data_IF_849368062548
#
_entry.id   IF_849368062548
#
_cell.length_a   1.000
_cell.length_b   1.000
_cell.length_c   1.000
_cell.angle_alpha   90.00
_cell.angle_beta   90.00
_cell.angle_gamma   90.00
#
_symmetry.space_group_name_H-M   'P 1'
#
loop_
_entity.id
_entity.type
_entity.pdbx_description
1 polymer ?
#
# COMPACT_ATOMS: atom_id res chain seq x y z
N UNK A 1 -17.82 21.05 22.08
CA UNK A 1 -17.30 21.34 20.92
C UNK A 1 -16.41 22.48 20.90
N UNK A 2 -15.17 21.75 20.44
CA UNK A 2 -14.06 23.13 20.29
C UNK A 2 -14.57 24.42 19.64
N UNK A 3 -14.16 25.68 20.72
CA UNK A 3 -14.43 26.83 19.80
C UNK A 3 -13.57 27.43 18.64
N UNK A 4 -14.14 28.07 17.74
CA UNK A 4 -13.69 28.64 16.63
C UNK A 4 -11.91 28.88 16.98
N UNK A 5 -11.03 28.38 16.33
CA UNK A 5 -9.95 28.27 16.36
C UNK A 5 -9.00 30.47 16.23
N UNK A 6 -8.44 30.71 17.05
CA UNK A 6 -7.76 31.98 17.47
C UNK A 6 -6.67 32.07 16.75
N UNK A 7 -6.13 31.15 15.76
CA UNK A 7 -5.18 31.55 14.81
C UNK A 7 -4.81 29.99 13.62
N UNK A 8 -4.03 30.79 12.72
CA UNK A 8 -3.71 29.31 11.68
C UNK A 8 -2.74 27.89 12.53
N UNK A 9 -1.86 28.22 13.33
CA UNK A 9 -1.21 27.25 14.41
C UNK A 9 -2.48 26.62 15.12
N UNK A 10 -2.96 27.13 15.25
CA UNK A 10 -4.19 26.53 16.50
C UNK A 10 -5.01 25.48 15.51
N UNK A 11 -5.57 25.92 14.08
CA UNK A 11 -6.48 25.14 13.51
C UNK A 11 -5.35 23.86 12.49
N UNK A 12 -3.80 24.27 12.36
CA UNK A 12 -3.23 23.47 12.17
C UNK A 12 -2.87 21.91 13.04
N UNK A 13 -2.68 22.64 14.31
CA UNK A 13 -2.80 22.08 15.78
C UNK A 13 -3.72 20.88 15.62
N UNK A 14 -5.10 21.57 15.92
CA UNK A 14 -6.34 20.19 15.58
C UNK A 14 -6.81 19.69 14.99
N UNK A 15 -6.21 19.88 13.05
CA UNK A 15 -6.23 19.41 12.07
C UNK A 15 -5.13 18.29 12.52
N UNK A 16 -4.08 17.89 12.76
CA UNK A 16 -2.88 17.30 13.25
C UNK A 16 -3.80 16.38 14.47
N UNK A 17 -3.89 17.21 15.31
CA UNK A 17 -4.95 15.83 16.52
C UNK A 17 -6.34 15.35 16.00
N UNK A 18 -6.87 15.97 14.61
CA UNK A 18 -8.04 14.94 14.26
C UNK A 18 -7.73 13.96 12.81
N UNK A 19 -6.33 14.28 12.81
CA UNK A 19 -5.92 12.82 11.47
C UNK A 19 -5.86 11.71 12.14
N UNK A 20 -6.79 10.54 11.78
CA UNK A 20 -6.27 9.51 12.12
C UNK A 20 -4.91 8.48 11.72
N UNK A 21 -4.15 8.85 10.80
CA UNK A 21 -2.63 8.73 10.25
C UNK A 21 -2.00 9.34 11.38
N UNK A 22 -1.97 10.33 11.32
CA UNK A 22 -0.61 11.29 12.84
C UNK A 22 -1.18 9.97 13.86
N UNK A 23 -1.75 9.77 14.64
CA UNK A 23 -2.13 8.90 16.03
C UNK A 23 -1.49 7.69 14.96
N UNK A 24 -1.55 7.20 14.23
CA UNK A 24 -0.85 5.85 13.51
C UNK A 24 0.52 6.37 14.07
N UNK A 25 1.00 6.84 13.26
CA UNK A 25 2.44 7.76 13.01
C UNK A 25 2.99 7.85 14.41
N UNK A 26 2.13 8.53 15.17
CA UNK A 26 2.67 8.38 16.95
C UNK A 26 2.71 7.34 17.82
N UNK A 27 1.67 6.44 17.61
CA UNK A 27 1.42 4.95 17.72
C UNK A 27 2.67 3.72 17.59
N UNK A 28 3.07 4.09 16.42
CA UNK A 28 4.32 3.62 15.41
C UNK A 28 5.53 3.99 16.07
N UNK A 29 5.66 5.16 16.53
CA UNK A 29 6.87 5.36 17.08
C UNK A 29 7.01 5.06 18.41
N UNK A 30 5.85 5.45 19.60
CA UNK A 30 5.77 4.72 20.72
C UNK A 30 5.81 3.62 20.56
N UNK A 31 5.19 2.89 19.88
CA UNK A 31 5.84 1.08 20.34
C UNK A 31 7.13 0.82 19.69
N UNK A 32 7.58 1.60 18.95
CA UNK A 32 9.14 1.42 18.53
C UNK A 32 10.35 1.82 19.09
N UNK A 33 9.92 2.76 20.21
CA UNK A 33 11.19 3.27 21.56
C UNK A 33 10.54 2.33 22.31
N UNK A 34 9.63 1.74 22.74
CA UNK A 34 9.11 0.95 23.91
C UNK A 34 9.22 -0.16 23.38
N UNK A 35 9.49 -0.46 22.30
CA UNK A 35 10.07 -2.23 22.35
C UNK A 35 8.92 -3.48 22.07
N UNK A 36 7.38 -2.71 21.74
CA UNK A 36 6.21 -3.12 22.06
C UNK A 36 5.89 -3.82 20.40
N UNK A 37 6.57 -5.07 20.15
CA UNK A 37 5.89 -5.67 19.21
C UNK A 37 4.53 -6.03 19.29
N UNK A 38 4.38 -5.40 18.04
CA UNK A 38 2.73 -5.63 17.75
C UNK A 38 2.79 -6.75 16.39
N UNK A 39 3.82 -7.41 16.02
CA UNK A 39 3.98 -8.33 15.26
C UNK A 39 3.42 -9.75 15.95
N UNK A 40 2.38 -10.23 15.27
CA UNK A 40 1.87 -11.69 16.17
C UNK A 40 2.88 -12.39 15.77
N UNK A 41 3.69 -13.35 16.37
CA UNK A 41 4.58 -14.29 16.07
C UNK A 41 4.37 -15.07 15.01
N UNK A 42 5.58 -14.73 13.65
CA UNK A 42 5.41 -15.57 12.49
C UNK A 42 4.92 -16.99 12.23
N UNK A 43 4.53 -17.87 13.24
CA UNK A 43 4.44 -19.07 13.54
C UNK A 43 2.75 -19.38 12.68
N UNK A 44 2.44 -18.10 12.68
CA UNK A 44 0.63 -18.35 12.19
C UNK A 44 0.29 -17.59 10.43
N UNK A 45 1.75 -17.79 10.65
CA UNK A 45 1.63 -17.37 8.53
C UNK A 45 2.21 -18.39 7.77
N UNK A 46 2.80 -19.53 8.36
CA UNK A 46 3.49 -20.42 7.59
C UNK A 46 2.94 -21.14 6.30
N UNK A 47 1.60 -21.47 6.49
CA UNK A 47 0.86 -22.40 5.85
C UNK A 47 0.53 -21.31 3.97
N UNK A 48 0.86 -20.17 3.96
CA UNK A 48 0.53 -19.69 2.29
C UNK A 48 1.70 -19.44 2.01
N UNK A 49 2.55 -19.84 2.73
CA UNK A 49 4.23 -19.62 1.79
C UNK A 49 4.25 -20.26 0.56
N UNK A 50 3.71 -21.72 -0.03
CA UNK A 50 3.75 -22.53 -0.88
C UNK A 50 3.28 -22.17 -2.27
N UNK A 51 2.58 -20.69 -2.16
CA UNK A 51 2.09 -20.15 -3.16
C UNK A 51 2.35 -18.84 -3.57
N UNK A 52 3.64 -18.78 -4.69
CA UNK A 52 3.82 -17.43 -5.05
C UNK A 52 2.94 -15.84 -5.10
N UNK A 53 2.76 -15.05 -3.88
CA UNK A 53 2.20 -14.47 -3.88
C UNK A 53 2.44 -13.00 -4.66
N UNK A 54 1.92 -13.04 -5.78
CA UNK A 54 2.24 -11.24 -6.80
C UNK A 54 1.71 -9.88 -5.95
N UNK A 55 3.09 -9.79 -5.85
CA UNK A 55 2.68 -8.19 -5.34
C UNK A 55 2.07 -7.23 -6.16
N UNK A 56 1.51 -6.30 -5.87
CA UNK A 56 1.02 -5.00 -6.45
C UNK A 56 2.11 -4.42 -7.58
N UNK A 57 3.28 -4.65 -7.74
CA UNK A 57 4.27 -4.20 -8.84
C UNK A 57 3.94 -5.46 -10.44
N UNK A 58 4.09 -6.79 -9.52
CA UNK A 58 4.17 -8.00 -10.34
C UNK A 58 3.17 -7.66 -11.21
N UNK A 59 1.63 -7.23 -10.36
CA UNK A 59 0.25 -6.97 -11.04
C UNK A 59 -0.30 -5.90 -12.38
N UNK A 60 0.61 -5.05 -12.01
CA UNK A 60 1.10 -3.92 -12.81
C UNK A 60 1.53 -4.04 -13.79
N UNK A 61 2.70 -4.56 -13.30
CA UNK A 61 3.80 -4.96 -14.65
C UNK A 61 2.96 -6.31 -15.90
N UNK A 62 2.14 -6.89 -15.22
CA UNK A 62 1.38 -8.24 -15.96
C UNK A 62 0.32 -7.38 -16.66
N UNK A 63 -0.43 -6.73 -16.52
CA UNK A 63 -1.38 -5.36 -16.86
C UNK A 63 -0.75 -4.51 -17.78
N UNK A 64 0.23 -4.41 -17.86
CA UNK A 64 1.43 -3.26 -18.89
C UNK A 64 1.70 -4.03 -20.20
N UNK A 65 2.27 -5.44 -19.41
CA UNK A 65 2.02 -6.79 -20.42
C UNK A 65 1.42 -7.08 -21.29
N UNK A 66 0.10 -7.12 -20.93
CA UNK A 66 -1.23 -7.84 -21.45
C UNK A 66 -2.14 -6.56 -22.31
N UNK A 67 -1.78 -5.18 -21.53
CA UNK A 67 -2.08 -4.18 -22.54
C UNK A 67 -1.74 -3.30 -24.26
N UNK A 68 -0.31 -3.59 -23.81
CA UNK A 68 0.42 -3.80 -25.37
C UNK A 68 0.30 -4.78 -26.05
N UNK A 69 0.13 -5.54 -26.18
CA UNK A 69 -0.44 -7.01 -26.20
C UNK A 69 -1.62 -7.01 -26.88
N UNK A 70 -2.38 -6.30 -26.71
CA UNK A 70 -4.12 -6.45 -27.20
C UNK A 70 -3.57 -5.12 -28.06
N UNK A 71 -3.07 -3.96 -27.71
CA UNK A 71 -3.19 -2.60 -28.82
C UNK A 71 -2.35 -3.06 -29.78
N UNK A 72 -1.23 -3.99 -29.64
CA UNK A 72 -0.82 -4.57 -31.07
C UNK A 72 -1.46 -5.24 -31.89
N UNK A 73 -1.99 -6.08 -31.20
CA UNK A 73 -3.06 -6.99 -32.14
C UNK A 73 -3.86 -5.99 -33.00
N UNK A 74 -4.62 -4.65 -32.17
CA UNK A 74 -5.79 -4.22 -33.19
C UNK A 74 -4.86 -3.70 -33.90
N UNK A 75 -3.62 -3.21 -33.99
CA UNK A 75 -2.97 -2.74 -35.16
C UNK A 75 -2.62 -3.48 -36.00
N UNK A 76 -2.95 -5.09 -36.20
CA UNK A 76 -2.48 -6.14 -36.98
C UNK A 76 -1.24 -6.66 -36.60
N UNK A 77 -0.55 -6.52 -35.42
CA UNK A 77 0.96 -6.49 -34.87
C UNK A 77 0.79 -8.17 -34.18
N UNK A 78 1.84 -9.07 -34.76
CA UNK A 78 1.84 -10.38 -33.76
C UNK A 78 1.84 -9.91 -32.44
N UNK A 79 1.15 -11.07 -31.61
CA UNK A 79 0.92 -11.23 -30.16
C UNK A 79 3.07 -11.52 -29.91
N UNK A 80 3.32 -11.08 -28.72
CA UNK A 80 4.63 -11.29 -28.13
C UNK A 80 4.26 -12.75 -27.11
N UNK A 81 3.23 -12.64 -26.59
CA UNK A 81 2.71 -13.43 -25.48
C UNK A 81 2.58 -14.86 -25.70
N UNK A 82 2.51 -15.13 -27.26
CA UNK A 82 2.38 -17.01 -27.54
C UNK A 82 4.04 -17.71 -27.26
N UNK A 83 4.93 -16.72 -26.68
CA UNK A 83 6.61 -17.18 -26.73
C UNK A 83 6.70 -17.53 -25.07
N UNK A 84 5.41 -17.22 -24.39
CA UNK A 84 5.85 -17.37 -23.00
C UNK A 84 4.73 -18.36 -21.63
N UNK A 85 3.86 -18.61 -22.67
CA UNK A 85 2.84 -19.73 -22.74
C UNK A 85 2.99 -21.06 -23.39
#
# INVERSE_FOLDING_TARGET
MRGPPRSLQEWLYYKLLESPSFHKFVGNIYRKVNGIKDVPPPEFMSDIHFLYTPTRKHKFKAFRMLFFDEYRTFFGFSRKTDKFF
#
